data_IF_739686455461
#
_entry.id   IF_739686455461
#
_cell.length_a   1.000
_cell.length_b   1.000
_cell.length_c   1.000
_cell.angle_alpha   90.00
_cell.angle_beta   90.00
_cell.angle_gamma   90.00
#
_symmetry.space_group_name_H-M   'P 1'
#
loop_
_entity.id
_entity.type
_entity.pdbx_description
1 polymer ?
#
# COMPACT_ATOMS: atom_id res chain seq x y z
N UNK A 1 -43.66 28.49 -50.85
CA UNK A 1 -42.71 27.54 -50.17
C UNK A 1 -41.70 26.61 -50.87
N UNK A 2 -40.54 27.20 -50.13
CA UNK A 2 -39.24 26.43 -50.96
C UNK A 2 -38.44 26.20 -49.99
N UNK A 3 -37.89 24.57 -49.58
CA UNK A 3 -37.43 24.17 -48.21
C UNK A 3 -35.85 24.85 -48.23
N UNK A 4 -35.11 24.92 -47.01
CA UNK A 4 -33.76 24.64 -46.37
C UNK A 4 -33.42 23.32 -46.89
N UNK A 5 -32.13 23.42 -47.70
CA UNK A 5 -31.25 22.49 -47.83
C UNK A 5 -30.66 21.79 -46.67
N UNK A 6 -31.20 20.91 -46.00
CA UNK A 6 -30.28 20.36 -44.82
C UNK A 6 -28.92 19.90 -44.87
N UNK A 7 -27.84 20.78 -44.62
CA UNK A 7 -26.59 20.11 -44.13
C UNK A 7 -26.58 19.26 -43.41
N UNK A 8 -26.06 17.84 -43.84
CA UNK A 8 -26.16 16.77 -43.05
C UNK A 8 -24.30 16.95 -42.89
N UNK A 9 -23.88 17.00 -41.32
CA UNK A 9 -22.82 17.00 -40.79
C UNK A 9 -22.35 15.04 -40.25
N UNK A 10 -21.46 14.63 -40.65
CA UNK A 10 -21.31 13.78 -40.73
C UNK A 10 -20.79 13.23 -39.50
N UNK A 11 -21.61 12.92 -38.10
CA UNK A 11 -20.82 12.55 -37.42
C UNK A 11 -20.25 11.38 -36.82
N UNK A 12 -18.91 11.37 -36.98
CA UNK A 12 -17.95 10.50 -36.73
C UNK A 12 -17.88 10.63 -34.89
N UNK A 13 -17.90 9.32 -34.80
CA UNK A 13 -17.92 9.44 -32.93
C UNK A 13 -16.46 8.45 -32.57
N UNK A 14 -15.75 9.34 -31.97
CA UNK A 14 -14.11 9.19 -31.69
C UNK A 14 -14.44 7.96 -30.55
N UNK A 15 -12.84 7.25 -30.48
CA UNK A 15 -12.71 6.02 -30.19
C UNK A 15 -12.67 6.54 -28.56
N UNK A 16 -13.45 6.21 -27.45
CA UNK A 16 -13.01 7.20 -26.26
C UNK A 16 -12.07 5.52 -25.55
N UNK A 17 -11.09 5.72 -25.23
CA UNK A 17 -10.08 4.60 -24.35
C UNK A 17 -10.57 4.57 -23.33
N UNK A 18 -11.05 2.85 -23.15
CA UNK A 18 -11.52 2.64 -21.71
C UNK A 18 -10.43 2.26 -21.39
N UNK A 19 -9.72 2.74 -19.98
CA UNK A 19 -8.91 2.57 -19.55
C UNK A 19 -9.63 1.77 -18.54
N UNK A 20 -9.86 0.26 -17.93
CA UNK A 20 -10.15 -0.36 -16.79
C UNK A 20 -9.24 -0.36 -16.11
N UNK A 21 -9.53 0.87 -15.00
CA UNK A 21 -8.52 1.14 -13.67
C UNK A 21 -9.02 -0.08 -12.42
N UNK A 22 -7.87 -1.06 -12.13
CA UNK A 22 -8.16 -2.27 -10.98
C UNK A 22 -8.89 -1.11 -9.81
N UNK A 23 -9.92 -1.80 -9.05
CA UNK A 23 -10.14 -0.90 -7.54
C UNK A 23 -8.93 -0.36 -6.72
N UNK A 24 -9.17 0.55 -6.73
CA UNK A 24 -7.87 1.41 -5.28
C UNK A 24 -8.43 0.50 -4.29
N UNK A 25 -7.12 -0.05 -3.26
CA UNK A 25 -7.41 -0.60 -2.28
C UNK A 25 -6.70 0.10 -0.94
N UNK A 26 -7.07 0.35 -0.24
CA UNK A 26 -6.61 1.02 1.20
C UNK A 26 -5.39 -0.11 2.32
N UNK A 27 -4.80 0.23 1.81
CA UNK A 27 -3.83 -0.28 2.63
C UNK A 27 -3.70 -0.17 4.35
N UNK A 28 -3.86 -0.52 5.53
CA UNK A 28 -3.30 0.02 6.67
C UNK A 28 -2.25 -0.55 7.41
N UNK A 29 -1.34 0.42 7.83
CA UNK A 29 0.15 -0.12 9.03
C UNK A 29 -0.01 0.09 10.33
N UNK A 30 0.08 -0.90 11.10
CA UNK A 30 -0.33 -0.28 12.50
C UNK A 30 1.05 -0.89 13.27
N UNK A 31 1.70 -0.14 14.41
CA UNK A 31 2.70 -0.84 15.61
C UNK A 31 1.72 -1.26 16.77
N UNK A 32 2.30 -2.39 17.15
CA UNK A 32 1.91 -2.70 18.81
C UNK A 32 2.31 -1.26 19.62
N UNK A 33 3.54 -0.80 19.39
CA UNK A 33 4.07 -0.03 20.02
C UNK A 33 4.81 0.89 19.31
N UNK A 34 4.93 2.05 19.72
CA UNK A 34 5.51 3.43 18.96
C UNK A 34 6.63 3.94 19.24
N UNK A 35 7.50 3.23 20.71
CA UNK A 35 8.47 2.94 21.24
C UNK A 35 8.78 1.42 21.75
N UNK A 36 9.93 1.35 21.48
CA UNK A 36 10.48 0.28 22.42
C UNK A 36 12.03 0.48 22.93
N UNK A 37 12.20 -0.63 23.64
CA UNK A 37 13.72 -0.28 24.00
C UNK A 37 14.59 -1.53 23.71
N UNK A 38 15.65 -1.39 22.99
CA UNK A 38 16.63 -2.16 22.51
C UNK A 38 16.49 -3.83 23.05
N UNK A 39 16.16 -4.78 21.99
CA UNK A 39 16.04 -5.72 22.25
C UNK A 39 14.70 -6.20 23.15
N UNK A 40 13.52 -5.65 22.89
CA UNK A 40 12.29 -5.71 22.77
C UNK A 40 11.44 -6.15 21.26
N UNK A 41 10.63 -6.75 21.43
CA UNK A 41 10.06 -6.71 19.94
C UNK A 41 8.51 -5.66 20.04
N UNK A 42 8.56 -5.39 18.66
CA UNK A 42 7.26 -4.54 18.23
C UNK A 42 6.24 -5.94 16.88
N UNK A 43 5.08 -5.72 17.31
CA UNK A 43 3.82 -5.62 16.40
C UNK A 43 3.70 -5.46 15.03
N UNK A 44 3.72 -5.52 13.92
CA UNK A 44 3.98 -4.59 12.60
C UNK A 44 2.44 -5.68 12.19
N UNK A 45 1.57 -5.10 12.11
CA UNK A 45 0.16 -4.85 11.59
C UNK A 45 -0.28 -4.46 10.41
N UNK A 46 -0.03 -5.10 9.06
CA UNK A 46 -0.57 -4.80 7.75
C UNK A 46 -1.99 -5.23 7.56
N UNK A 47 -2.90 -4.11 7.40
CA UNK A 47 -4.14 -4.66 6.56
C UNK A 47 -4.92 -4.28 5.87
N UNK A 48 -5.41 -4.81 5.08
CA UNK A 48 -5.90 -4.44 3.99
C UNK A 48 -7.18 -3.98 3.55
N UNK A 49 -8.44 -2.79 3.53
CA UNK A 49 -9.94 -3.33 3.49
C UNK A 49 -10.45 -4.13 2.60
N UNK A 50 -9.90 -4.74 2.12
CA UNK A 50 -10.25 -5.92 1.29
C UNK A 50 -9.79 -7.40 1.92
N UNK A 51 -10.48 -7.96 2.16
CA UNK A 51 -10.11 -9.55 2.76
C UNK A 51 -9.68 -10.59 1.29
N UNK A 52 -8.25 -10.20 1.30
CA UNK A 52 -7.66 -11.40 0.17
C UNK A 52 -6.36 -11.53 0.29
N UNK A 53 -5.94 -12.83 -0.28
CA UNK A 53 -4.73 -13.70 0.07
C UNK A 53 -4.24 -13.94 -0.94
N UNK A 54 -4.49 -13.13 -2.36
CA UNK A 54 -4.02 -12.98 -3.27
C UNK A 54 -2.53 -11.36 -3.02
N UNK A 55 -1.52 -11.31 -3.74
CA UNK A 55 -0.99 -10.60 -3.80
C UNK A 55 0.40 -10.79 -2.91
N UNK A 56 1.27 -9.96 -2.38
CA UNK A 56 2.52 -10.32 -1.56
C UNK A 56 2.59 -8.81 -0.93
N UNK A 57 2.18 -8.53 0.66
CA UNK A 57 2.35 -7.62 1.42
C UNK A 57 4.07 -8.01 1.83
N UNK A 58 4.82 -6.56 1.76
CA UNK A 58 5.93 -6.46 1.85
C UNK A 58 6.58 -5.23 2.94
N UNK A 59 6.69 -5.60 3.82
CA UNK A 59 6.94 -4.60 5.02
C UNK A 59 8.39 -4.16 5.36
N UNK A 60 7.96 -2.61 4.58
CA UNK A 60 9.62 -1.70 4.66
C UNK A 60 9.61 -1.02 5.88
N UNK A 61 11.03 -0.53 6.13
CA UNK A 61 11.13 0.01 7.38
C UNK A 61 12.46 1.26 6.79
N UNK A 62 12.34 1.94 7.27
CA UNK A 62 13.61 3.34 6.88
C UNK A 62 14.21 3.81 8.58
N UNK A 63 15.48 3.61 8.46
CA UNK A 63 16.33 4.26 9.27
C UNK A 63 16.85 5.33 9.78
N UNK A 64 16.61 6.54 10.05
CA UNK A 64 16.93 8.02 10.36
C UNK A 64 17.20 8.70 8.69
N UNK A 65 16.11 8.50 7.75
CA UNK A 65 16.17 8.59 6.61
C UNK A 65 16.92 7.62 5.59
N UNK A 66 17.92 6.48 6.29
CA UNK A 66 18.86 6.52 4.87
C UNK A 66 18.37 5.79 3.65
N UNK A 67 17.04 4.99 3.67
CA UNK A 67 16.29 5.06 2.87
C UNK A 67 15.39 3.39 3.56
N UNK A 68 14.52 3.31 2.43
CA UNK A 68 13.56 2.11 2.68
C UNK A 68 14.02 0.86 2.25
N UNK A 69 14.26 -0.28 3.33
CA UNK A 69 14.50 -1.40 3.20
C UNK A 69 13.60 -2.67 3.79
N UNK A 70 13.71 -3.64 2.86
CA UNK A 70 12.97 -4.88 3.19
C UNK A 70 13.08 -6.02 4.26
N UNK A 71 11.81 -5.30 5.21
CA UNK A 71 11.70 -5.87 6.18
C UNK A 71 11.40 -7.49 5.84
N UNK A 72 10.12 -7.55 5.93
CA UNK A 72 10.03 -8.97 5.62
C UNK A 72 8.98 -9.28 3.78
N UNK A 73 8.47 -9.71 3.68
CA UNK A 73 7.58 -10.39 2.41
C UNK A 73 7.08 -11.98 2.43
N UNK A 74 5.58 -11.29 2.71
CA UNK A 74 4.47 -12.68 2.91
C UNK A 74 3.17 -12.06 2.09
N UNK A 75 2.60 -13.09 1.80
CA UNK A 75 0.96 -13.09 1.57
C UNK A 75 0.02 -12.93 2.58
N UNK A 76 -0.75 -12.00 2.13
CA UNK A 76 -2.01 -11.32 3.39
C UNK A 76 -2.58 -12.91 3.43
N UNK A 77 -3.17 -13.31 4.96
CA UNK A 77 -4.40 -14.51 5.25
C UNK A 77 -5.70 -13.26 4.77
N UNK A 78 -6.26 -13.88 4.61
CA UNK A 78 -7.88 -12.52 4.75
C UNK A 78 -7.98 -11.01 4.68
N UNK A 79 -6.32 -10.66 3.79
CA UNK A 79 -6.18 -9.20 3.87
C UNK A 79 -5.31 -8.64 4.62
N UNK A 80 -5.27 -9.70 5.67
CA UNK A 80 -4.40 -9.35 6.97
C UNK A 80 -2.87 -9.65 7.19
N UNK A 81 -1.52 -9.36 7.30
CA UNK A 81 -0.32 -10.00 7.29
C UNK A 81 0.03 -9.00 8.60
N UNK A 82 0.61 -10.17 9.38
CA UNK A 82 1.32 -9.85 10.85
C UNK A 82 2.79 -10.41 11.14
N UNK A 83 3.74 -9.49 11.47
CA UNK A 83 5.33 -9.72 11.75
C UNK A 83 5.90 -9.46 13.10
N UNK A 84 6.20 -9.84 14.01
CA UNK A 84 6.68 -9.90 15.03
C UNK A 84 8.50 -9.23 14.25
N UNK A 85 8.88 -8.23 14.85
CA UNK A 85 9.98 -7.59 14.46
C UNK A 85 10.77 -6.96 15.74
N UNK A 86 12.34 -7.25 16.02
CA UNK A 86 13.17 -6.91 17.00
C UNK A 86 14.38 -6.03 16.60
N UNK A 87 14.50 -4.40 16.49
CA UNK A 87 15.29 -3.78 15.68
C UNK A 87 16.66 -3.83 16.20
N UNK A 88 17.80 -4.42 16.14
CA UNK A 88 19.52 -4.36 16.03
C UNK A 88 20.04 -2.79 16.62
N UNK A 89 19.64 -2.05 16.43
CA UNK A 89 20.33 -0.64 16.66
C UNK A 89 19.29 0.46 16.92
N UNK A 90 19.24 1.11 17.94
CA UNK A 90 18.59 2.32 18.41
C UNK A 90 18.19 3.39 17.49
N UNK A 91 17.53 3.83 17.23
CA UNK A 91 17.30 5.05 16.53
C UNK A 91 15.92 5.45 16.14
N UNK A 92 15.69 6.50 14.59
CA UNK A 92 13.98 6.68 14.54
C UNK A 92 13.98 5.87 13.28
N UNK A 93 12.71 4.74 13.25
CA UNK A 93 12.23 3.94 12.53
C UNK A 93 11.01 4.30 12.05
N UNK A 94 11.16 4.67 10.27
CA UNK A 94 9.68 4.92 9.71
C UNK A 94 9.25 3.25 8.81
N UNK A 95 8.03 2.68 9.43
CA UNK A 95 7.79 1.57 8.95
C UNK A 95 6.44 1.81 7.97
N UNK A 96 6.51 0.87 6.72
CA UNK A 96 5.38 0.74 6.00
C UNK A 96 5.05 -0.25 5.31
N UNK A 97 4.01 -0.70 4.71
CA UNK A 97 3.96 -1.49 4.02
C UNK A 97 3.42 -1.54 2.84
N UNK A 98 3.71 -2.58 2.31
CA UNK A 98 3.39 -2.24 0.76
C UNK A 98 2.80 -3.75 0.06
N UNK A 99 1.93 -3.76 -0.69
CA UNK A 99 0.94 -4.70 -1.42
C UNK A 99 1.46 -4.61 -2.79
N UNK A 100 1.45 -5.75 -3.33
CA UNK A 100 1.78 -5.87 -4.66
C UNK A 100 0.48 -5.86 -5.75
N UNK A 101 -0.64 -5.71 -5.22
CA UNK A 101 -1.88 -5.67 -6.03
C UNK A 101 -2.39 -6.98 -5.84
N UNK A 102 -3.45 -7.31 -6.29
CA UNK A 102 -4.00 -8.74 -6.56
C UNK A 102 -4.79 -8.81 -8.40
N UNK A 103 -5.48 -10.17 -8.52
CA UNK A 103 -5.90 -9.92 -9.96
C UNK A 103 -7.13 -8.97 -10.27
N UNK A 104 -7.50 -8.04 -9.27
CA UNK A 104 -8.43 -7.02 -9.57
C UNK A 104 -8.42 -5.74 -9.06
N UNK A 105 -7.10 -5.76 -8.21
CA UNK A 105 -6.79 -4.75 -7.35
C UNK A 105 -5.37 -4.05 -7.82
N UNK A 106 -5.60 -2.94 -7.87
CA UNK A 106 -3.91 -2.01 -7.69
C UNK A 106 -3.35 -2.45 -6.56
N UNK A 107 -1.83 -2.13 -6.73
CA UNK A 107 -0.60 -1.86 -5.69
C UNK A 107 -1.40 -0.96 -4.48
N UNK A 108 -0.64 -1.56 -3.20
CA UNK A 108 -1.34 -0.27 -2.47
C UNK A 108 -0.19 -0.36 -1.29
N UNK A 109 0.01 1.37 -0.94
CA UNK A 109 0.84 1.69 -0.25
C UNK A 109 0.18 2.21 1.14
N UNK A 110 0.60 2.01 2.45
CA UNK A 110 0.36 2.08 3.24
C UNK A 110 1.15 4.09 3.80
N UNK A 111 0.14 4.72 4.43
CA UNK A 111 1.38 5.43 5.13
C UNK A 111 2.15 4.70 6.10
N UNK A 112 3.35 5.41 6.52
CA UNK A 112 4.78 5.35 7.39
C UNK A 112 4.49 5.56 8.85
N UNK A 113 4.54 4.60 9.28
CA UNK A 113 4.51 4.69 10.84
C UNK A 113 5.50 5.31 11.78
N UNK A 114 5.51 5.97 12.91
CA UNK A 114 6.80 5.79 13.17
C UNK A 114 7.39 5.55 14.34
N UNK A 115 8.77 4.18 14.79
CA UNK A 115 8.61 3.75 15.71
C UNK A 115 10.43 4.16 16.60
N UNK A 116 10.21 4.70 17.68
CA UNK A 116 11.36 4.78 18.46
C UNK A 116 11.92 3.92 18.78
N UNK A 117 13.28 3.75 18.64
CA UNK A 117 14.15 2.56 19.85
C UNK A 117 14.87 3.40 20.40
N UNK A 118 14.73 3.30 21.92
CA UNK A 118 15.85 3.32 22.44
C UNK A 118 16.78 3.07 23.50
N UNK A 119 18.09 2.95 23.67
CA UNK A 119 18.48 2.28 24.29
C UNK A 119 18.45 2.22 25.84
N UNK A 120 18.55 1.20 26.26
CA UNK A 120 18.35 1.12 28.01
C UNK A 120 18.98 1.42 29.56
#
# INVERSE_FOLDING_TARGET
WAGEVGRYLKAESERQLLIVNNASVSLNCSLSKSTITLGEAVEIEASLQVATNEGNITIQYNVNGAGWLDLVKGSPVNGTFKYVWSPEEPGEYLVRALWSGGKNYAPATSQAEALTVVKP
#
